data_IF_809481574895
#
_entry.id   IF_809481574895
#
_cell.length_a   1.000
_cell.length_b   1.000
_cell.length_c   1.000
_cell.angle_alpha   90.00
_cell.angle_beta   90.00
_cell.angle_gamma   90.00
#
_symmetry.space_group_name_H-M   'P 1'
#
loop_
_entity.id
_entity.type
_entity.pdbx_description
1 polymer ?
#
# COMPACT_ATOMS: atom_id res chain seq x y z
N UNK A 1 8.79 15.74 -0.03
CA UNK A 1 7.98 14.75 -1.10
C UNK A 1 8.71 14.13 -2.15
N UNK A 2 9.51 14.94 -3.17
CA UNK A 2 9.94 14.46 -4.65
C UNK A 2 10.70 13.24 -4.47
N UNK A 3 11.81 13.36 -3.05
CA UNK A 3 12.93 12.13 -2.50
C UNK A 3 12.39 10.95 -2.35
N UNK A 4 11.06 11.24 -1.51
CA UNK A 4 10.26 10.13 -0.74
C UNK A 4 10.04 9.67 -2.04
N UNK A 5 8.93 10.20 -2.98
CA UNK A 5 8.37 9.38 -4.01
C UNK A 5 9.41 8.65 -4.86
N UNK A 6 10.59 9.29 -5.59
CA UNK A 6 11.75 8.65 -5.96
C UNK A 6 12.55 7.02 -5.44
N UNK A 7 12.24 7.24 -4.12
CA UNK A 7 12.44 5.90 -3.53
C UNK A 7 11.56 4.81 -3.34
N UNK A 8 10.16 5.33 -3.11
CA UNK A 8 9.45 4.63 -3.55
C UNK A 8 9.22 3.79 -4.80
N UNK A 9 9.00 4.41 -6.02
CA UNK A 9 9.45 4.21 -7.15
C UNK A 9 10.62 2.88 -7.45
N UNK A 10 11.91 3.64 -6.67
CA UNK A 10 12.78 2.02 -6.80
C UNK A 10 12.61 1.06 -6.16
N UNK A 11 12.01 1.15 -5.31
CA UNK A 11 11.63 -0.21 -4.36
C UNK A 11 10.66 -1.04 -5.33
N UNK A 12 9.81 -0.05 -6.37
CA UNK A 12 8.62 -0.64 -7.17
C UNK A 12 9.15 -1.24 -8.42
N UNK A 13 9.89 -0.56 -8.86
CA UNK A 13 10.65 -1.39 -9.65
C UNK A 13 11.52 -2.50 -9.60
N UNK A 14 12.64 -2.36 -8.16
CA UNK A 14 13.23 -3.74 -7.73
C UNK A 14 12.71 -5.11 -7.44
N UNK A 15 11.33 -4.51 -6.39
CA UNK A 15 9.66 -5.55 -6.69
C UNK A 15 9.62 -6.14 -7.72
N UNK A 16 9.39 -5.48 -8.87
CA UNK A 16 8.87 -5.91 -10.11
C UNK A 16 10.13 -6.94 -11.20
N UNK A 17 11.15 -6.34 -10.95
CA UNK A 17 12.43 -6.67 -11.91
C UNK A 17 12.76 -8.11 -11.38
N UNK A 18 12.30 -8.31 -10.21
CA UNK A 18 12.67 -9.45 -9.22
C UNK A 18 11.60 -10.18 -9.10
N UNK A 19 10.45 -10.14 -10.10
CA UNK A 19 9.31 -11.05 -9.83
C UNK A 19 8.84 -11.05 -8.60
N UNK A 20 8.68 -10.33 -8.11
CA UNK A 20 7.86 -9.77 -6.62
C UNK A 20 6.74 -9.34 -6.88
N UNK A 21 5.85 -9.36 -6.19
CA UNK A 21 4.49 -8.23 -6.62
C UNK A 21 4.40 -7.31 -5.44
N UNK A 22 3.62 -6.68 -5.51
CA UNK A 22 2.98 -5.45 -4.51
C UNK A 22 1.98 -5.88 -3.55
N UNK A 23 1.38 -6.10 -2.87
CA UNK A 23 0.47 -6.29 -1.94
C UNK A 23 -0.17 -4.90 -1.38
N UNK A 24 -1.42 -4.44 -1.86
CA UNK A 24 -1.74 -3.10 -1.24
C UNK A 24 -2.97 -3.21 -0.30
N UNK A 25 -3.02 -2.69 0.78
CA UNK A 25 -4.23 -2.81 1.71
C UNK A 25 -4.25 -1.03 2.21
N UNK A 26 -6.02 -1.01 2.17
CA UNK A 26 -6.20 0.40 3.36
C UNK A 26 -7.76 0.36 3.70
N UNK A 27 -7.93 1.08 4.66
CA UNK A 27 -9.61 0.92 5.24
C UNK A 27 -10.40 2.03 4.28
N UNK A 28 -11.73 1.94 4.72
CA UNK A 28 -12.71 2.48 3.91
C UNK A 28 -12.30 3.10 2.27
N UNK A 29 -12.48 4.56 2.34
CA UNK A 29 -11.69 5.13 1.28
C UNK A 29 -10.27 4.65 0.65
N UNK A 30 -9.48 4.51 1.83
CA UNK A 30 -7.92 4.18 1.31
C UNK A 30 -8.05 3.09 1.15
N UNK A 31 -9.16 2.42 1.28
CA UNK A 31 -9.53 1.00 0.54
C UNK A 31 -9.76 0.95 -1.15
N UNK A 32 -10.29 2.01 -1.36
CA UNK A 32 -10.57 2.25 -2.50
C UNK A 32 -9.40 2.95 -3.51
N UNK A 33 -8.86 3.42 -2.71
CA UNK A 33 -7.70 3.87 -3.30
C UNK A 33 -6.45 2.97 -3.88
N UNK A 34 -6.24 1.60 -2.70
CA UNK A 34 -5.88 0.77 -2.86
C UNK A 34 -6.02 -0.21 -3.92
N UNK A 35 -7.25 -0.68 -4.53
CA UNK A 35 -7.84 -1.58 -5.52
C UNK A 35 -7.58 -0.55 -6.66
N UNK A 36 -7.82 1.03 -6.93
CA UNK A 36 -7.83 1.80 -8.14
C UNK A 36 -6.10 1.62 -8.19
N UNK A 37 -5.64 1.76 -7.28
CA UNK A 37 -3.81 1.74 -7.47
C UNK A 37 -3.55 0.57 -8.17
N UNK A 38 -4.32 -0.89 -7.43
CA UNK A 38 -4.23 -2.13 -8.36
C UNK A 38 -4.25 -2.41 -9.71
N UNK A 39 -5.07 -1.46 -9.91
CA UNK A 39 -5.77 -1.35 -11.35
C UNK A 39 -4.98 -0.66 -12.36
N UNK A 40 -4.38 0.08 -11.82
CA UNK A 40 -3.42 1.16 -12.69
C UNK A 40 -2.31 -0.17 -12.57
N UNK A 41 -1.65 -0.26 -11.96
CA UNK A 41 -0.54 -1.70 -11.71
C UNK A 41 -0.66 -2.63 -12.80
N UNK A 42 -1.89 -3.27 -12.88
CA UNK A 42 -2.04 -4.46 -13.15
C UNK A 42 -2.06 -4.41 -14.79
N UNK A 43 -2.54 -3.16 -14.95
CA UNK A 43 -3.40 -2.76 -16.17
C UNK A 43 -2.55 -1.92 -17.23
N UNK A 44 -2.93 -0.35 -17.02
CA UNK A 44 -1.82 0.84 -17.36
C UNK A 44 -2.67 1.88 -17.10
N UNK A 45 -2.03 3.13 -16.77
CA UNK A 45 -2.13 4.08 -16.37
C UNK A 45 -2.28 5.04 -17.62
N UNK A 46 -0.97 5.85 -18.36
CA UNK A 46 -1.46 6.50 -19.43
C UNK A 46 -0.18 5.98 -20.78
N UNK A 47 0.49 5.16 -20.60
CA UNK A 47 1.25 4.10 -21.45
C UNK A 47 0.65 2.48 -21.72
N UNK A 48 -0.22 2.68 -23.07
CA UNK A 48 -0.56 1.21 -23.34
C UNK A 48 0.71 0.01 -23.50
N UNK A 49 1.98 0.61 -23.48
CA UNK A 49 2.99 -0.51 -24.17
C UNK A 49 4.12 -1.15 -22.49
N UNK A 50 3.42 -0.13 -21.40
CA UNK A 50 3.96 -0.31 -20.36
C UNK A 50 4.12 -2.09 -19.63
N UNK A 51 4.84 -2.88 -19.71
CA UNK A 51 4.40 -3.61 -19.08
C UNK A 51 3.99 -4.30 -18.15
N UNK A 52 2.88 -4.72 -17.42
CA UNK A 52 2.21 -5.23 -16.38
C UNK A 52 3.14 -5.59 -14.90
N UNK A 53 2.49 -4.65 -13.90
CA UNK A 53 3.46 -4.73 -12.31
C UNK A 53 2.44 -5.58 -11.51
N UNK A 54 2.66 -6.98 -11.22
CA UNK A 54 2.10 -7.53 -10.27
C UNK A 54 1.51 -6.72 -8.91
N UNK A 55 0.13 -6.80 -8.74
CA UNK A 55 -0.22 -6.26 -7.39
C UNK A 55 -1.48 -6.81 -7.15
N UNK A 56 -1.66 -7.28 -5.86
CA UNK A 56 -3.09 -7.54 -4.81
C UNK A 56 -3.68 -6.55 -4.28
N UNK A 57 -4.90 -6.10 -3.90
CA UNK A 57 -5.65 -5.63 -3.45
C UNK A 57 -6.17 -6.51 -1.74
N UNK A 58 -5.62 -6.63 -0.50
CA UNK A 58 -5.51 -7.63 -0.09
C UNK A 58 -7.31 -7.36 0.71
N UNK A 59 -7.95 -6.44 -0.09
CA UNK A 59 -9.87 -6.21 0.54
C UNK A 59 -10.42 -6.89 -0.76
N UNK A 60 -10.09 -7.43 -1.99
CA UNK A 60 -10.53 -7.83 -2.98
C UNK A 60 -11.25 -9.28 -3.00
N UNK A 61 -11.66 -10.02 -1.83
CA UNK A 61 -12.39 -10.83 -1.34
C UNK A 61 -13.66 -11.16 -0.56
N UNK A 62 -14.53 -10.18 -0.80
CA UNK A 62 -16.00 -9.65 0.20
C UNK A 62 -16.16 -11.23 1.19
N UNK A 63 -15.99 -12.39 0.37
CA UNK A 63 -16.30 -13.49 1.33
C UNK A 63 -15.08 -13.61 2.51
N UNK A 64 -13.65 -13.58 2.63
CA UNK A 64 -13.22 -13.65 3.20
C UNK A 64 -12.68 -12.59 4.14
N UNK A 65 -13.28 -11.50 3.96
CA UNK A 65 -13.20 -10.33 4.31
C UNK A 65 -14.39 -10.52 5.52
N UNK A 66 -15.25 -10.84 5.02
CA UNK A 66 -16.52 -10.90 5.97
C UNK A 66 -16.54 -12.38 6.84
N UNK A 67 -15.88 -13.40 6.36
CA UNK A 67 -15.73 -14.14 7.55
C UNK A 67 -14.65 -14.14 8.37
N UNK A 68 -13.63 -13.69 8.16
CA UNK A 68 -12.19 -13.26 9.16
C UNK A 68 -12.46 -12.23 10.31
N UNK A 69 -13.82 -11.68 9.56
CA UNK A 69 -13.62 -10.47 10.89
C UNK A 69 -15.11 -10.83 11.15
N UNK A 70 -15.97 -11.44 11.17
CA UNK A 70 -16.84 -12.24 11.88
C UNK A 70 -16.21 -13.24 13.17
N UNK A 71 -15.28 -14.01 12.82
CA UNK A 71 -14.75 -15.14 13.63
C UNK A 71 -13.62 -14.79 14.42
N UNK A 72 -12.71 -13.78 13.81
CA UNK A 72 -11.51 -13.58 14.13
C UNK A 72 -11.33 -12.42 14.80
N UNK A 73 -12.16 -11.30 14.01
CA UNK A 73 -11.81 -9.91 14.33
C UNK A 73 -11.35 -8.79 13.20
N UNK A 74 -11.77 -7.82 12.49
CA UNK A 74 -10.60 -7.15 11.73
C UNK A 74 -9.42 -6.95 11.75
N UNK A 75 -8.75 -6.51 12.93
CA UNK A 75 -8.26 -6.12 13.32
C UNK A 75 -6.58 -7.21 12.66
N UNK A 76 -6.82 -8.60 12.94
CA UNK A 76 -5.97 -9.24 12.37
C UNK A 76 -5.88 -10.10 10.49
N UNK A 77 -7.34 -8.93 10.05
CA UNK A 77 -7.50 -9.08 8.56
C UNK A 77 -6.53 -9.23 7.51
N UNK A 78 -5.76 -8.17 7.30
CA UNK A 78 -4.89 -8.00 6.23
C UNK A 78 -4.08 -8.45 6.84
N UNK A 79 -3.48 -8.98 8.01
CA UNK A 79 -2.17 -9.63 8.82
C UNK A 79 -2.45 -10.97 8.20
N UNK A 80 -3.76 -11.77 8.18
CA UNK A 80 -4.02 -12.86 7.54
C UNK A 80 -3.87 -12.99 5.72
N UNK A 81 -4.21 -12.32 5.65
CA UNK A 81 -3.71 -11.77 3.95
C UNK A 81 -2.34 -12.19 3.58
N UNK A 82 -1.67 -10.99 4.16
CA UNK A 82 -0.61 -10.49 4.05
C UNK A 82 0.07 -12.44 4.16
N UNK A 83 -0.20 -12.95 5.31
CA UNK A 83 0.64 -14.26 5.91
C UNK A 83 0.24 -15.72 4.35
N UNK A 84 -1.18 -15.32 3.84
CA UNK A 84 -1.26 -16.06 2.87
C UNK A 84 -0.53 -15.94 1.25
N UNK A 85 0.04 -14.17 0.86
CA UNK A 85 0.22 -14.20 0.01
C UNK A 85 1.96 -13.47 0.01
N UNK A 86 2.47 -12.95 1.20
CA UNK A 86 3.90 -12.57 1.09
C UNK A 86 4.56 -13.59 0.93
N UNK A 87 5.75 -13.09 -0.15
CA UNK A 87 7.07 -14.27 -0.72
C UNK A 87 8.04 -13.59 -0.69
N UNK A 88 9.30 -13.97 -0.58
CA UNK A 88 10.70 -12.90 -0.61
C UNK A 88 10.19 -12.52 -1.85
N UNK A 89 10.87 -11.02 -2.34
CA UNK A 89 11.11 -10.08 -3.19
C UNK A 89 10.04 -9.38 -3.22
N UNK A 90 8.62 -9.53 -2.24
CA UNK A 90 7.02 -8.90 -2.56
C UNK A 90 7.34 -7.42 -2.13
N UNK A 91 6.37 -6.98 -1.69
CA UNK A 91 6.42 -5.21 -1.13
C UNK A 91 5.31 -5.07 -0.67
N UNK A 92 4.65 -4.65 0.69
CA UNK A 92 3.58 -4.38 1.29
C UNK A 92 3.72 -3.16 0.84
N UNK A 93 2.29 -2.44 0.54
CA UNK A 93 1.81 -0.90 0.33
C UNK A 93 0.86 -0.65 1.19
N UNK A 94 0.98 0.26 1.95
CA UNK A 94 -0.08 0.60 2.78
C UNK A 94 -1.03 1.82 3.12
N UNK A 95 -2.07 2.43 2.78
CA UNK A 95 -2.57 3.57 2.33
C UNK A 95 -3.44 3.48 3.64
N UNK A 96 -3.30 4.75 4.59
CA UNK A 96 -3.90 5.17 5.67
C UNK A 96 -3.84 6.68 5.79
N UNK A 97 -4.98 7.23 6.12
CA UNK A 97 -5.05 8.72 6.43
C UNK A 97 -4.74 9.08 8.24
N UNK A 98 -4.34 8.03 8.91
CA UNK A 98 -4.05 8.28 10.07
C UNK A 98 -2.75 8.02 10.44
N UNK A 99 -2.64 7.09 9.89
CA UNK A 99 -1.00 5.77 10.12
C UNK A 99 -1.61 5.22 10.95
N UNK A 100 -2.27 4.97 11.87
CA UNK A 100 -2.28 3.88 13.20
C UNK A 100 -2.25 4.58 14.26
N UNK A 101 -2.73 3.84 15.33
CA UNK A 101 -2.30 4.23 16.92
C UNK A 101 -3.34 3.16 17.37
N UNK A 102 -1.81 2.59 18.33
CA UNK A 102 -2.04 1.57 19.41
C UNK A 102 -3.40 1.50 20.67
N UNK A 103 -2.94 2.76 20.83
CA UNK A 103 -3.85 3.00 22.43
C UNK A 103 -5.57 3.18 21.72
N UNK A 104 -5.40 4.17 20.46
CA UNK A 104 -7.09 4.03 20.23
C UNK A 104 -7.59 2.68 19.74
N UNK A 105 -6.78 1.57 19.20
CA UNK A 105 -6.86 0.50 18.49
C UNK A 105 -7.31 1.19 16.91
N UNK A 106 -7.05 1.91 16.44
CA UNK A 106 -7.21 2.64 15.51
C UNK A 106 -6.31 1.91 14.02
N UNK A 107 -6.52 1.49 13.20
CA UNK A 107 -6.01 1.01 11.90
C UNK A 107 -4.92 -0.02 12.24
N UNK A 108 -5.26 -0.61 13.42
CA UNK A 108 -4.38 -2.61 13.90
C UNK A 108 -4.83 -3.12 12.57
N UNK A 109 -5.70 -3.22 11.74
CA UNK A 109 -4.81 -4.03 10.96
C UNK A 109 -4.01 -4.34 9.81
N UNK A 110 -4.04 -3.04 9.80
CA UNK A 110 -2.72 -2.38 8.54
C UNK A 110 -0.98 -2.61 9.68
N UNK A 111 -1.28 -2.04 10.84
CA UNK A 111 0.05 -2.07 11.73
C UNK A 111 0.33 -3.65 12.24
N UNK A 112 -0.61 -4.77 12.04
CA UNK A 112 -0.82 -5.93 12.10
C UNK A 112 0.38 -6.70 10.56
N UNK A 113 -0.26 -6.15 9.96
CA UNK A 113 0.74 -6.45 8.35
C UNK A 113 1.53 -5.89 8.26
N UNK A 114 1.83 -4.46 8.50
CA UNK A 114 3.33 -4.02 8.86
C UNK A 114 4.18 -5.18 9.41
N UNK A 115 3.88 -5.19 10.63
CA UNK A 115 5.29 -6.02 11.55
C UNK A 115 4.59 -7.28 10.63
N UNK A 116 4.40 -8.14 10.47
CA UNK A 116 4.52 -9.39 9.73
C UNK A 116 5.47 -9.01 8.51
N UNK A 117 5.36 -8.32 7.52
CA UNK A 117 5.97 -8.05 6.52
C UNK A 117 7.59 -7.82 6.97
N UNK A 118 7.61 -7.25 8.04
CA UNK A 118 9.21 -6.67 8.32
C UNK A 118 9.75 -8.23 9.46
N UNK A 119 8.84 -8.70 9.69
CA UNK A 119 9.64 -9.69 10.51
C UNK A 119 10.08 -11.22 9.43
N UNK A 120 9.14 -10.59 7.88
CA UNK A 120 9.61 -11.53 6.81
C UNK A 120 10.59 -10.72 6.50
N UNK A 121 11.30 -10.34 6.80
CA UNK A 121 12.26 -8.93 5.30
C UNK A 121 12.01 -8.27 4.11
N UNK A 122 10.67 -8.45 4.37
CA UNK A 122 9.90 -7.45 3.25
C UNK A 122 9.40 -5.92 3.70
N UNK A 123 9.84 -5.62 2.32
CA UNK A 123 9.63 -3.57 2.36
C UNK A 123 8.40 -3.36 3.04
N UNK A 124 8.34 -2.44 3.62
CA UNK A 124 7.01 -1.81 4.13
C UNK A 124 6.71 -0.23 3.14
N UNK A 125 5.88 0.29 2.98
CA UNK A 125 5.92 1.47 1.97
C UNK A 125 4.51 2.34 3.03
N UNK A 126 4.36 2.97 3.41
CA UNK A 126 3.27 3.88 3.52
C UNK A 126 2.63 5.01 3.01
N UNK A 127 1.49 5.59 2.62
CA UNK A 127 1.19 6.90 2.22
C UNK A 127 0.12 6.99 4.11
N UNK A 128 0.35 7.95 4.11
CA UNK A 128 -0.13 8.24 5.61
C UNK A 128 -0.82 9.95 5.56
N UNK A 129 -1.48 10.18 6.33
CA UNK A 129 -1.68 11.17 6.96
C UNK A 129 -1.25 11.81 7.95
N UNK A 130 -2.12 13.53 8.71
CA UNK A 130 -2.12 13.90 9.98
C UNK A 130 -0.63 13.27 10.77
N UNK A 131 -0.41 13.26 11.61
CA UNK A 131 0.67 12.78 12.37
C UNK A 131 1.68 11.79 11.83
N UNK A 132 1.16 10.48 11.00
CA UNK A 132 1.59 9.65 10.41
C UNK A 132 1.29 8.16 11.35
N UNK A 133 1.10 8.63 12.52
CA UNK A 133 0.98 7.25 13.39
C UNK A 133 1.92 6.17 13.90
N UNK A 134 1.73 4.99 14.42
CA UNK A 134 2.86 4.27 13.79
C UNK A 134 3.08 3.47 12.63
N UNK A 135 2.43 3.55 11.57
CA UNK A 135 3.20 3.18 10.09
C UNK A 135 4.15 4.23 9.66
N UNK A 136 4.51 5.27 10.04
CA UNK A 136 5.66 6.26 9.54
C UNK A 136 6.75 5.92 10.85
N UNK A 137 6.87 4.95 11.82
CA UNK A 137 7.82 4.15 12.78
C UNK A 137 7.98 2.65 11.58
N UNK A 138 7.25 2.19 11.30
CA UNK A 138 7.41 0.88 11.13
C UNK A 138 8.05 0.58 9.50
N UNK A 139 7.58 1.69 8.46
CA UNK A 139 7.39 1.62 7.62
C UNK A 139 9.07 2.08 6.93
N UNK A 140 9.82 1.31 5.83
CA UNK A 140 10.61 1.35 5.12
C UNK A 140 10.98 2.85 4.59
N UNK A 141 9.71 3.40 4.09
CA UNK A 141 9.71 4.56 3.11
C UNK A 141 8.29 4.84 3.21
N UNK A 142 8.18 6.25 3.46
CA UNK A 142 6.70 6.20 3.40
C UNK A 142 6.31 7.76 2.64
N UNK A 143 5.34 8.40 2.42
CA UNK A 143 4.56 10.07 2.28
C UNK A 143 3.97 10.29 3.14
N UNK A 144 4.45 11.39 3.57
CA UNK A 144 3.35 11.88 4.28
C UNK A 144 2.68 13.63 4.27
N UNK A 145 1.53 12.91 4.18
CA UNK A 145 0.28 14.18 3.62
C UNK A 145 0.18 15.11 5.24
N UNK A 146 0.52 16.28 5.73
CA UNK A 146 0.62 16.59 6.89
C UNK A 146 -1.22 17.58 6.93
N UNK A 147 -2.05 16.76 6.88
CA UNK A 147 -3.12 17.90 7.21
C UNK A 147 -3.96 16.69 8.03
N UNK A 148 -5.04 17.22 8.49
CA UNK A 148 -5.94 16.58 9.13
C UNK A 148 -7.52 16.00 8.86
N UNK A 149 -7.45 16.97 7.84
CA UNK A 149 -8.91 16.39 6.96
C UNK A 149 -8.66 15.06 6.40
N UNK A 150 -9.73 14.43 6.67
CA UNK A 150 -9.46 12.41 5.86
C UNK A 150 -9.84 12.74 4.44
N UNK A 151 -10.88 13.47 3.76
CA UNK A 151 -11.08 13.65 2.54
C UNK A 151 -9.66 14.11 1.71
N UNK A 152 -9.51 15.32 2.60
CA UNK A 152 -8.38 15.82 1.66
C UNK A 152 -6.71 14.67 1.44
N UNK A 153 -6.52 14.35 2.79
CA UNK A 153 -5.73 13.42 2.74
C UNK A 153 -5.72 12.15 1.10
N UNK A 154 -6.84 11.79 1.26
CA UNK A 154 -7.30 10.91 0.29
C UNK A 154 -7.08 11.19 -0.92
N UNK A 155 -7.73 12.71 -1.45
CA UNK A 155 -7.16 13.29 -2.58
C UNK A 155 -5.67 13.48 -3.46
N UNK A 156 -5.04 14.21 -1.76
CA UNK A 156 -3.62 14.11 -1.96
C UNK A 156 -3.19 12.68 -2.30
N UNK A 157 -3.75 11.68 -1.19
CA UNK A 157 -3.79 10.38 -1.62
C UNK A 157 -3.42 9.60 -3.10
N UNK A 158 -4.30 9.62 -3.47
CA UNK A 158 -5.05 9.64 -4.97
C UNK A 158 -3.53 10.00 -6.33
N UNK A 159 -3.92 11.53 -6.05
CA UNK A 159 -3.06 12.39 -6.57
C UNK A 159 -1.38 12.04 -6.65
N UNK A 160 -0.88 11.00 -5.28
CA UNK A 160 0.29 10.91 -5.59
C UNK A 160 0.49 9.48 -6.05
N UNK A 161 -0.58 8.53 -5.82
CA UNK A 161 -0.17 7.55 -6.38
C UNK A 161 -0.39 7.44 -8.24
N UNK A 162 -1.07 8.46 -8.71
CA UNK A 162 -1.15 8.94 -10.16
C UNK A 162 0.26 9.41 -10.39
N UNK A 163 0.88 9.94 -9.66
CA UNK A 163 2.09 10.35 -10.10
C UNK A 163 3.00 9.39 -9.78
N UNK A 164 3.25 8.39 -8.70
CA UNK A 164 3.42 7.11 -8.80
C UNK A 164 3.37 6.23 -10.23
N UNK A 165 2.44 6.35 -10.65
CA UNK A 165 1.97 5.57 -11.98
C UNK A 165 2.27 5.93 -12.98
N UNK A 166 2.36 7.22 -13.42
CA UNK A 166 3.85 7.77 -14.58
C UNK A 166 4.88 7.82 -14.67
N UNK A 167 5.28 7.90 -13.37
CA UNK A 167 6.95 7.91 -13.39
C UNK A 167 7.36 6.33 -13.33
N UNK A 168 6.34 5.14 -13.32
CA UNK A 168 6.68 4.15 -13.25
C UNK A 168 6.51 4.21 -15.27
N UNK A 169 5.18 4.43 -15.88
CA UNK A 169 5.31 4.81 -17.20
C UNK A 169 6.36 5.13 -17.79
N UNK A 170 6.89 6.57 -17.90
CA UNK A 170 8.16 7.21 -17.75
C UNK A 170 9.47 6.21 -17.91
N UNK A 171 9.69 5.52 -16.68
CA UNK A 171 10.82 4.62 -16.41
C UNK A 171 10.53 3.17 -17.70
N UNK A 172 9.67 2.90 -17.64
CA UNK A 172 9.55 1.61 -18.41
C UNK A 172 9.69 2.06 -19.91
N UNK A 173 8.98 3.02 -20.56
CA UNK A 173 9.32 3.74 -21.92
C UNK A 173 10.47 3.89 -22.11
N UNK A 174 11.44 4.53 -21.40
CA UNK A 174 12.49 4.85 -21.59
C UNK A 174 13.88 3.14 -21.57
N UNK A 175 13.53 2.35 -20.87
CA UNK A 175 14.14 1.33 -20.75
C UNK A 175 13.32 0.03 -21.44
#
# INVERSE_FOLDING_TARGET
MKKKIKSIIKEVINCNDKKGKILVAGNGGSCSDAEHFVGELLCTYKDPSRRPISAISLASHPAAVTAWSNDFGWETYFERQTKAHLKKNDLLFLISTGGGDREKGTSMSLIKAAEYAQKKNCKVISLIGKSGGELKKISDHYVLVENYTTSHIQEAHIAILHCICELLDNFYNKN
#
